data_IF_218787274885
#
_entry.id   IF_218787274885
#
_cell.length_a   1.000
_cell.length_b   1.000
_cell.length_c   1.000
_cell.angle_alpha   90.00
_cell.angle_beta   90.00
_cell.angle_gamma   90.00
#
_symmetry.space_group_name_H-M   'P 1'
#
loop_
_entity.id
_entity.type
_entity.pdbx_description
1 polymer ?
#
# COMPACT_ATOMS: atom_id res chain seq x y z
N UNK A 1 -1.48 19.99 -13.20
CA UNK A 1 -2.27 19.07 -13.14
C UNK A 1 -2.45 17.96 -12.27
N UNK A 2 -2.47 17.06 -11.27
CA UNK A 2 -1.83 16.10 -10.31
C UNK A 2 -2.60 15.01 -11.05
N UNK A 3 -2.63 14.11 -11.11
CA UNK A 3 -3.67 12.94 -11.98
C UNK A 3 -3.32 11.91 -11.08
N UNK A 4 -4.60 11.52 -10.29
CA UNK A 4 -4.24 10.19 -9.39
C UNK A 4 -5.12 9.20 -10.09
N UNK A 5 -4.23 8.21 -10.11
CA UNK A 5 -5.16 6.26 -10.67
C UNK A 5 -5.17 6.03 -9.35
N UNK A 6 -6.96 5.43 -9.37
CA UNK A 6 -7.78 5.01 -8.49
C UNK A 6 -7.73 3.16 -9.05
N UNK A 7 -7.08 2.43 -9.13
CA UNK A 7 -6.77 1.34 -9.57
C UNK A 7 -7.69 0.41 -9.09
N UNK A 8 -8.28 -0.56 -10.15
CA UNK A 8 -9.55 -1.68 -9.64
C UNK A 8 -10.70 -1.42 -8.40
N UNK A 9 -10.99 -0.38 -8.51
CA UNK A 9 -12.05 0.25 -7.28
C UNK A 9 -13.29 -0.83 -7.23
N UNK A 10 -13.97 -1.28 -8.58
CA UNK A 10 -14.54 -2.05 -8.37
C UNK A 10 -14.79 -3.91 -8.09
N UNK A 11 -13.17 -3.66 -7.94
CA UNK A 11 -12.70 -5.40 -7.03
C UNK A 11 -11.85 -4.82 -5.88
N UNK A 12 -11.18 -3.71 -5.87
CA UNK A 12 -10.23 -3.81 -4.83
C UNK A 12 -10.48 -2.46 -3.67
N UNK A 13 -12.10 -2.04 -3.76
CA UNK A 13 -12.60 -0.53 -2.89
C UNK A 13 -13.33 -0.97 -1.96
N UNK A 14 -13.03 -2.45 -0.96
CA UNK A 14 -13.50 -2.85 -0.05
C UNK A 14 -12.83 -1.74 1.02
N UNK A 15 -13.66 -1.61 2.24
CA UNK A 15 -13.46 -0.83 3.45
C UNK A 15 -13.33 0.50 3.56
N UNK A 16 -13.62 1.11 2.38
CA UNK A 16 -13.60 2.55 1.96
C UNK A 16 -12.03 3.67 1.09
N UNK A 17 -11.48 2.12 0.88
CA UNK A 17 -9.41 2.75 0.89
C UNK A 17 -9.92 3.54 -0.63
N UNK A 18 -10.75 3.60 -1.25
CA UNK A 18 -11.12 4.75 -2.40
C UNK A 18 -10.56 6.18 -2.13
N UNK A 19 -10.90 6.04 -0.65
CA UNK A 19 -10.98 7.56 0.26
C UNK A 19 -9.59 8.23 0.18
N UNK A 20 -8.79 7.48 0.20
CA UNK A 20 -7.23 7.37 -0.08
C UNK A 20 -6.94 8.76 -1.39
N UNK A 21 -7.35 8.17 -2.49
CA UNK A 21 -7.23 9.01 -3.73
C UNK A 21 -7.94 10.63 -3.32
N UNK A 22 -9.20 10.34 -2.50
CA UNK A 22 -9.80 11.80 -1.91
C UNK A 22 -8.77 12.31 -1.06
N UNK A 23 -8.07 11.60 -0.67
CA UNK A 23 -7.76 12.70 0.59
C UNK A 23 -6.88 13.48 -0.21
N UNK A 24 -5.68 12.37 -0.87
CA UNK A 24 -5.12 13.06 -2.01
C UNK A 24 -4.83 14.10 -2.31
N UNK A 25 -6.27 14.30 -3.65
CA UNK A 25 -6.78 15.11 -4.18
C UNK A 25 -7.30 16.22 -3.52
N UNK A 26 -7.35 16.28 -2.31
CA UNK A 26 -8.22 17.26 -1.32
C UNK A 26 -6.95 18.34 -0.58
N UNK A 27 -5.63 16.85 -0.53
CA UNK A 27 -4.83 18.12 0.20
C UNK A 27 -3.73 18.36 -1.18
N UNK A 28 -4.12 18.44 -1.87
CA UNK A 28 -3.46 18.64 -3.36
C UNK A 28 -3.88 20.42 -3.46
N UNK A 29 -5.30 20.29 -3.62
CA UNK A 29 -6.47 21.34 -3.72
C UNK A 29 -6.52 22.34 -2.95
N UNK A 30 -6.33 22.05 -1.39
CA UNK A 30 -5.60 22.68 -0.25
C UNK A 30 -4.68 23.76 -0.24
N UNK A 31 -3.42 23.25 -1.70
CA UNK A 31 -2.24 23.70 -1.79
C UNK A 31 -1.93 24.56 -3.37
N UNK A 32 -3.40 24.71 -3.37
CA UNK A 32 -3.87 25.61 -4.70
C UNK A 32 -3.77 24.35 -6.45
N UNK A 33 -3.24 23.27 -6.40
CA UNK A 33 -2.81 22.45 -7.25
C UNK A 33 -4.06 21.69 -7.54
N UNK A 34 -4.64 21.89 -9.25
CA UNK A 34 -5.35 20.91 -9.70
C UNK A 34 -5.00 19.82 -9.48
N UNK A 35 -5.88 18.67 -9.46
CA UNK A 35 -5.65 17.22 -9.44
C UNK A 35 -7.28 16.64 -9.53
N UNK A 36 -7.08 15.65 -9.92
CA UNK A 36 -7.78 14.62 -10.98
C UNK A 36 -7.83 12.96 -10.71
N UNK A 37 -9.13 12.57 -10.19
CA UNK A 37 -8.81 11.02 -9.90
C UNK A 37 -9.38 10.60 -11.19
N UNK A 38 -8.39 9.54 -11.52
CA UNK A 38 -8.62 9.07 -12.51
C UNK A 38 -9.22 7.16 -12.30
N UNK A 39 -10.64 6.63 -12.18
CA UNK A 39 -10.67 5.52 -11.57
C UNK A 39 -10.17 4.51 -13.01
N UNK A 40 -10.03 3.54 -12.85
CA UNK A 40 -9.35 2.23 -14.03
C UNK A 40 -9.55 0.93 -13.26
N UNK A 41 -10.92 0.43 -13.91
CA UNK A 41 -11.76 -0.79 -13.55
C UNK A 41 -10.92 -1.88 -14.10
N UNK A 42 -11.82 -3.28 -14.08
CA UNK A 42 -11.15 -4.15 -14.32
C UNK A 42 -11.83 -4.10 -15.94
N UNK A 43 -10.21 -4.88 -16.61
CA UNK A 43 -10.29 -5.11 -17.97
C UNK A 43 -9.70 -3.70 -18.88
N UNK A 44 -9.77 -2.58 -17.80
CA UNK A 44 -9.19 -1.00 -18.44
C UNK A 44 -7.69 -1.12 -18.54
N UNK A 45 -6.89 -0.61 -19.70
CA UNK A 45 -5.17 -0.88 -19.19
C UNK A 45 -5.00 0.16 -18.37
N UNK A 46 -4.12 0.21 -17.58
CA UNK A 46 -3.36 0.93 -16.49
C UNK A 46 -2.56 1.82 -17.15
N UNK A 47 -3.08 3.15 -16.93
CA UNK A 47 -1.99 4.65 -18.00
C UNK A 47 -1.20 4.65 -17.20
N UNK A 48 0.65 4.30 -17.52
CA UNK A 48 1.89 4.35 -17.14
C UNK A 48 2.10 5.78 -16.73
N UNK A 49 1.00 7.06 -17.11
CA UNK A 49 1.52 8.47 -17.25
C UNK A 49 0.75 9.23 -16.07
N UNK A 50 0.27 8.71 -15.20
CA UNK A 50 -0.61 9.09 -13.94
C UNK A 50 0.72 9.22 -13.17
N UNK A 51 0.24 10.32 -11.94
CA UNK A 51 1.42 10.95 -11.53
C UNK A 51 1.32 10.41 -10.67
N UNK A 52 0.44 9.25 -9.76
CA UNK A 52 0.36 8.96 -8.14
C UNK A 52 -0.33 7.14 -8.66
N UNK A 53 -0.42 6.20 -8.22
CA UNK A 53 -1.40 5.54 -8.29
C UNK A 53 -2.17 4.64 -6.58
N UNK A 54 -3.22 4.21 -6.16
CA UNK A 54 -3.41 3.82 -5.06
C UNK A 54 -4.21 2.52 -5.60
N UNK A 55 -4.05 1.77 -4.39
CA UNK A 55 -4.37 0.23 -4.44
C UNK A 55 -5.62 0.01 -2.94
N UNK A 56 -6.72 -0.48 -3.26
CA UNK A 56 -7.48 -0.56 -2.21
C UNK A 56 -7.49 -1.98 -1.44
N UNK A 57 -8.04 -2.24 -0.64
CA UNK A 57 -8.76 -3.73 -0.13
C UNK A 57 -9.11 -4.74 -0.68
N UNK A 58 -9.27 -6.26 -0.71
CA UNK A 58 -10.87 -6.99 -1.41
C UNK A 58 -10.38 -8.15 -0.78
N UNK A 59 -11.27 -8.87 -1.42
CA UNK A 59 -11.79 -10.69 -0.99
C UNK A 59 -10.73 -11.21 -1.49
N UNK A 60 -10.44 -12.90 -1.81
CA UNK A 60 -9.52 -13.59 -1.87
C UNK A 60 -9.92 -13.23 -3.85
N UNK A 61 -11.54 -13.60 -4.26
CA UNK A 61 -12.07 -13.53 -5.06
C UNK A 61 -11.36 -12.65 -5.99
N UNK A 62 -11.76 -11.19 -5.77
CA UNK A 62 -11.38 -9.46 -6.53
C UNK A 62 -9.49 -10.02 -6.12
N UNK A 63 -8.62 -9.92 -5.25
CA UNK A 63 -7.34 -10.35 -5.41
C UNK A 63 -7.15 -10.87 -6.68
N UNK A 64 -7.58 -11.98 -6.62
CA UNK A 64 -7.25 -13.33 -7.86
C UNK A 64 -7.42 -12.47 -9.12
N UNK A 65 -8.47 -11.61 -9.49
CA UNK A 65 -8.84 -10.89 -10.55
C UNK A 65 -8.07 -9.83 -10.82
N UNK A 66 -7.34 -9.17 -9.63
CA UNK A 66 -6.86 -8.09 -10.03
C UNK A 66 -5.13 -8.38 -10.10
N UNK A 67 -5.08 -9.81 -9.77
CA UNK A 67 -3.35 -9.73 -10.24
C UNK A 67 -3.67 -10.11 -11.35
N UNK A 68 -3.90 -10.91 -11.78
CA UNK A 68 -4.19 -11.78 -13.45
C UNK A 68 -4.43 -10.18 -14.13
N UNK A 69 -5.17 -9.27 -14.02
CA UNK A 69 -5.40 -8.34 -14.72
C UNK A 69 -4.06 -7.08 -14.63
N UNK A 70 -3.67 -7.20 -13.10
CA UNK A 70 -2.25 -6.35 -13.26
C UNK A 70 -0.48 -6.94 -14.11
N UNK A 71 -1.41 -8.05 -13.87
CA UNK A 71 0.52 -8.68 -14.22
C UNK A 71 0.31 -8.86 -16.13
N UNK A 72 -0.89 -9.45 -16.51
CA UNK A 72 -1.51 -9.15 -17.96
C UNK A 72 -1.13 -8.14 -19.02
N UNK A 73 -1.60 -6.80 -17.96
CA UNK A 73 -1.57 -5.41 -18.46
C UNK A 73 -0.34 -4.97 -18.57
N UNK A 74 0.66 -4.72 -17.27
CA UNK A 74 1.86 -4.37 -17.23
C UNK A 74 1.86 -3.07 -16.90
N UNK A 75 0.68 -1.93 -17.43
CA UNK A 75 0.94 -0.61 -17.01
C UNK A 75 1.48 -0.33 -15.58
N UNK A 76 1.06 -0.71 -14.27
CA UNK A 76 1.18 -0.31 -13.31
C UNK A 76 2.69 -0.46 -13.18
N UNK A 77 3.21 -1.92 -13.32
CA UNK A 77 4.42 -2.76 -13.24
C UNK A 77 5.53 -1.22 -13.41
N UNK A 78 4.86 -0.95 -15.23
CA UNK A 78 5.84 0.27 -15.57
C UNK A 78 6.00 1.40 -15.45
N UNK A 79 5.08 1.71 -14.48
CA UNK A 79 4.69 3.20 -13.75
C UNK A 79 5.81 2.91 -13.03
N UNK A 80 5.74 2.37 -11.86
CA UNK A 80 5.84 2.35 -11.05
C UNK A 80 7.79 2.01 -11.05
N UNK A 81 8.13 1.06 -11.83
CA UNK A 81 9.25 1.02 -12.21
C UNK A 81 10.14 2.20 -13.20
N UNK A 82 8.84 2.98 -13.41
CA UNK A 82 9.57 4.97 -14.02
C UNK A 82 9.85 5.31 -12.59
N UNK A 83 9.42 5.14 -11.33
CA UNK A 83 9.60 6.08 -9.79
C UNK A 83 8.13 6.56 -9.94
N UNK A 84 7.18 6.18 -10.60
CA UNK A 84 5.92 6.75 -10.16
C UNK A 84 5.46 6.12 -8.40
N UNK A 85 4.88 7.02 -7.73
CA UNK A 85 4.36 6.25 -6.54
C UNK A 85 2.95 5.66 -6.43
N UNK A 86 3.50 4.43 -5.87
CA UNK A 86 2.20 3.60 -5.95
C UNK A 86 1.58 3.11 -4.23
N UNK A 87 1.00 3.58 -3.71
CA UNK A 87 0.43 3.10 -2.60
C UNK A 87 -0.88 2.21 -2.49
N UNK A 88 -0.70 0.99 -1.85
CA UNK A 88 -1.42 -0.12 -1.57
C UNK A 88 -2.21 -0.48 -0.19
N UNK A 89 -3.43 -0.85 -0.33
CA UNK A 89 -4.01 -1.27 1.43
C UNK A 89 -4.06 -2.35 1.22
N UNK A 90 -3.46 -3.39 2.16
CA UNK A 90 -4.73 -4.67 2.68
C UNK A 90 -3.99 -5.38 1.31
N UNK A 91 -5.18 -6.31 1.03
CA UNK A 91 -5.09 -6.78 -0.50
C UNK A 91 -4.51 -6.29 -1.61
N UNK A 92 -4.19 -4.98 -1.68
CA UNK A 92 -3.63 -4.17 -2.58
C UNK A 92 -2.04 -4.49 -2.21
N UNK A 93 -1.45 -4.59 -0.86
CA UNK A 93 -0.14 -4.80 -0.52
C UNK A 93 0.17 -6.33 -0.75
N UNK A 94 -0.39 -7.07 -0.70
CA UNK A 94 -0.48 -9.06 -0.98
C UNK A 94 -0.63 -8.81 -2.72
N UNK A 95 -0.97 -8.25 -3.07
CA UNK A 95 -1.32 -8.27 -4.70
C UNK A 95 -0.18 -7.85 -5.64
N UNK A 96 0.50 -6.50 -4.94
CA UNK A 96 1.99 -6.31 -5.57
C UNK A 96 3.02 -7.21 -5.03
N UNK A 97 3.14 -7.86 -3.80
CA UNK A 97 3.92 -9.01 -3.34
C UNK A 97 4.61 -9.86 -4.42
N UNK A 98 5.17 -10.95 -4.14
CA UNK A 98 5.20 -12.01 -5.07
C UNK A 98 4.35 -13.27 -5.51
N UNK A 99 3.81 -13.58 -4.30
CA UNK A 99 3.00 -14.35 -4.00
C UNK A 99 1.76 -14.35 -2.74
N UNK A 100 0.35 -15.16 -3.34
CA UNK A 100 -0.56 -14.91 -2.37
C UNK A 100 -1.21 -15.87 -1.65
N UNK A 101 -1.77 -16.43 -1.11
CA UNK A 101 -2.63 -17.16 -0.44
C UNK A 101 -4.03 -16.47 -0.56
N UNK A 102 -4.86 -17.51 -1.74
CA UNK A 102 -6.38 -16.87 -1.80
C UNK A 102 -6.75 -17.84 -2.02
N UNK A 103 -8.54 -18.34 -1.54
CA UNK A 103 -9.67 -19.16 -1.92
C UNK A 103 -8.73 -20.68 -1.74
N UNK A 104 -7.62 -20.71 -1.39
CA UNK A 104 -6.91 -22.10 -0.71
C UNK A 104 -5.51 -22.46 -1.88
N UNK A 105 -5.42 -21.52 -2.55
CA UNK A 105 -4.13 -21.61 -3.35
C UNK A 105 -3.50 -20.59 -3.29
N UNK A 106 -1.93 -20.96 -3.79
CA UNK A 106 -1.02 -19.78 -3.99
C UNK A 106 -1.28 -19.08 -5.28
N UNK A 107 -1.23 -18.06 -5.69
CA UNK A 107 -1.14 -17.01 -7.03
C UNK A 107 -0.11 -15.95 -6.59
N UNK A 108 -0.01 -16.17 -7.94
CA UNK A 108 1.22 -15.07 -8.51
C UNK A 108 0.78 -13.85 -8.20
N UNK A 109 1.89 -12.92 -7.95
CA UNK A 109 1.43 -11.53 -7.40
C UNK A 109 2.32 -10.59 -8.51
N UNK A 110 1.71 -9.25 -8.22
CA UNK A 110 2.67 -8.49 -9.59
C UNK A 110 4.13 -8.37 -9.68
N UNK A 111 4.87 -9.12 -8.21
CA UNK A 111 6.24 -8.79 -7.81
C UNK A 111 6.83 -7.27 -7.99
N UNK A 112 6.11 -6.18 -7.73
CA UNK A 112 6.66 -5.17 -7.14
C UNK A 112 7.23 -5.19 -5.93
N UNK A 113 6.85 -6.26 -4.67
CA UNK A 113 7.40 -5.76 -3.43
C UNK A 113 7.63 -7.78 -3.59
N UNK A 114 8.87 -7.64 -2.77
CA UNK A 114 9.81 -8.83 -2.36
C UNK A 114 9.05 -9.28 -1.12
N UNK A 115 7.94 -9.69 -1.08
CA UNK A 115 6.87 -9.78 0.21
C UNK A 115 6.12 -11.23 -0.32
N UNK A 116 5.63 -12.12 0.61
CA UNK A 116 5.00 -12.99 0.35
C UNK A 116 4.02 -13.22 1.56
N UNK A 117 2.69 -13.64 0.79
CA UNK A 117 1.53 -13.41 1.74
C UNK A 117 1.01 -14.82 2.15
N UNK A 118 1.35 -15.53 3.53
CA UNK A 118 0.22 -16.65 3.59
C UNK A 118 -0.88 -16.32 4.63
N UNK A 119 -1.64 -17.36 5.08
CA UNK A 119 -2.38 -17.12 6.60
C UNK A 119 -1.86 -16.87 7.79
N UNK A 120 -3.04 -16.11 8.30
CA UNK A 120 -2.41 -15.98 9.96
C UNK A 120 -3.64 -17.37 10.36
N UNK A 121 -3.03 -17.29 11.70
CA UNK A 121 -3.76 -18.80 12.55
C UNK A 121 -5.41 -17.74 13.00
N UNK A 122 -5.24 -16.74 13.80
CA UNK A 122 -6.38 -15.81 13.43
C UNK A 122 -6.07 -14.36 12.76
N UNK A 123 -7.61 -14.16 12.64
CA UNK A 123 -7.87 -12.50 11.75
C UNK A 123 -7.33 -11.54 12.56
N UNK A 124 -6.30 -10.71 12.03
CA UNK A 124 -6.24 -9.38 12.97
C UNK A 124 -7.45 -8.53 12.77
N UNK A 125 -8.14 -7.80 13.87
CA UNK A 125 -8.82 -6.94 13.79
C UNK A 125 -9.01 -6.07 14.68
N UNK A 126 -8.52 -4.98 14.30
CA UNK A 126 -8.76 -3.89 15.52
C UNK A 126 -7.81 -1.96 14.80
N UNK A 127 -7.67 -1.80 16.09
CA UNK A 127 -6.76 -0.23 16.06
C UNK A 127 -5.07 -0.91 15.41
N UNK A 128 -4.27 -0.13 14.76
CA UNK A 128 -2.82 -0.46 14.67
C UNK A 128 -1.99 0.49 14.64
N UNK A 129 -0.93 0.55 15.32
CA UNK A 129 0.07 1.92 15.42
C UNK A 129 1.33 1.22 15.21
N UNK A 130 2.03 2.39 14.22
CA UNK A 130 3.51 1.68 14.17
C UNK A 130 4.33 3.19 14.15
N UNK A 131 6.00 3.13 14.31
CA UNK A 131 6.91 4.09 14.33
C UNK A 131 7.19 4.05 13.00
N UNK A 132 7.41 4.79 12.07
CA UNK A 132 7.63 4.44 10.69
C UNK A 132 9.24 4.18 10.75
N UNK A 133 9.80 3.32 10.38
CA UNK A 133 11.27 2.53 9.69
C UNK A 133 11.96 3.56 9.13
N UNK A 134 11.25 5.17 8.18
CA UNK A 134 11.78 5.59 7.67
C UNK A 134 12.64 4.88 6.14
N UNK A 135 12.45 3.70 5.87
CA UNK A 135 13.26 3.00 5.10
C UNK A 135 13.03 3.55 3.26
N UNK A 136 13.65 4.14 2.69
CA UNK A 136 13.59 3.97 1.06
C UNK A 136 13.20 5.71 0.79
N UNK A 137 11.96 5.47 0.07
CA UNK A 137 11.08 7.14 -0.35
C UNK A 137 10.39 7.30 0.92
N UNK A 138 10.53 6.61 2.34
CA UNK A 138 9.78 7.13 3.72
C UNK A 138 10.88 7.79 4.31
N UNK A 139 11.75 8.25 4.07
CA UNK A 139 13.42 8.59 4.93
C UNK A 139 12.65 9.73 6.20
N UNK A 140 11.34 10.74 5.07
CA UNK A 140 11.49 11.87 5.46
C UNK A 140 10.23 12.01 6.51
N UNK A 141 9.28 10.55 6.80
CA UNK A 141 8.54 10.48 7.76
C UNK A 141 8.85 10.33 9.42
N UNK A 142 8.83 11.40 10.42
CA UNK A 142 8.53 11.44 11.38
C UNK A 142 7.24 10.82 12.23
N UNK A 143 6.19 10.63 11.96
CA UNK A 143 4.86 10.96 12.40
C UNK A 143 4.58 9.87 12.68
N UNK A 144 4.33 9.08 14.29
CA UNK A 144 3.49 7.60 14.32
C UNK A 144 2.33 7.17 12.99
N UNK A 145 2.66 5.93 12.90
CA UNK A 145 1.46 6.12 11.47
C UNK A 145 0.03 5.34 12.40
N UNK A 146 -0.60 5.45 12.12
CA UNK A 146 -2.30 4.70 12.56
C UNK A 146 -3.25 4.17 11.96
N UNK A 147 -3.63 3.25 11.75
CA UNK A 147 -5.07 2.65 11.08
C UNK A 147 -6.03 1.47 11.52
N UNK A 148 -6.61 1.41 11.19
CA UNK A 148 -7.30 0.33 11.48
C UNK A 148 -7.15 -1.42 10.50
N UNK A 149 -6.51 -2.20 11.40
CA UNK A 149 -5.96 -3.65 10.19
C UNK A 149 -7.13 -5.13 10.65
N UNK A 150 -8.04 -5.31 9.43
CA UNK A 150 -8.97 -6.15 9.20
C UNK A 150 -8.49 -7.11 8.34
N UNK A 151 -7.63 -8.44 8.42
CA UNK A 151 -6.70 -9.23 7.40
C UNK A 151 -6.72 -10.32 7.95
N UNK A 152 -6.53 -11.55 7.06
CA UNK A 152 -5.82 -12.92 7.55
C UNK A 152 -4.66 -12.93 6.86
N UNK A 153 -3.98 -12.13 6.48
CA UNK A 153 -2.74 -12.66 5.43
C UNK A 153 -2.04 -12.29 6.41
N UNK A 154 -0.82 -13.21 6.30
CA UNK A 154 0.60 -12.97 7.01
C UNK A 154 1.56 -12.81 5.55
N UNK A 155 2.25 -11.61 5.57
CA UNK A 155 2.80 -10.88 5.06
C UNK A 155 4.65 -10.97 5.42
N UNK A 156 5.28 -11.58 5.10
CA UNK A 156 6.75 -11.94 5.30
C UNK A 156 7.48 -11.21 4.21
N UNK A 157 8.78 -10.37 4.33
CA UNK A 157 9.33 -9.25 3.84
C UNK A 157 10.62 -10.20 3.16
N UNK A 158 10.83 -10.33 2.24
CA UNK A 158 12.20 -10.65 1.72
C UNK A 158 13.08 -9.07 1.89
N UNK A 159 14.54 -10.10 1.58
CA UNK A 159 15.61 -8.78 1.10
C UNK A 159 15.28 -7.31 0.89
N UNK A 160 14.63 -7.31 -0.04
CA UNK A 160 14.77 -6.16 -0.68
C UNK A 160 13.18 -5.29 -0.29
N UNK A 161 12.71 -5.74 0.41
CA UNK A 161 11.75 -4.76 0.52
C UNK A 161 12.02 -4.49 2.20
N UNK A 162 11.67 -3.23 2.80
CA UNK A 162 11.67 -2.72 4.02
C UNK A 162 10.41 -2.69 4.52
N UNK A 163 10.27 -2.68 6.06
CA UNK A 163 9.10 -2.72 6.71
C UNK A 163 8.76 -0.93 6.73
N UNK A 164 7.72 -0.74 6.54
CA UNK A 164 7.10 0.29 6.30
C UNK A 164 7.23 1.33 8.22
N UNK A 165 6.67 0.56 9.20
CA UNK A 165 6.45 0.50 10.47
C UNK A 165 7.16 0.03 11.36
N UNK A 166 7.40 -0.26 12.37
CA UNK A 166 7.83 -0.97 13.59
C UNK A 166 6.52 -0.69 13.93
N UNK A 167 5.85 -1.71 14.60
CA UNK A 167 4.65 -1.69 15.36
C UNK A 167 4.72 -1.89 17.34
N UNK A 168 3.81 -0.86 17.19
CA UNK A 168 3.72 -0.22 19.07
C UNK A 168 2.33 -0.75 19.17
N UNK A 169 1.50 -1.13 18.45
CA UNK A 169 0.16 -1.42 18.78
C UNK A 169 -0.41 -2.23 17.50
N UNK A 170 -1.39 -3.93 17.66
CA UNK A 170 -2.03 -4.45 17.14
C UNK A 170 -0.77 -5.72 16.29
N UNK A 171 -1.11 -6.56 15.27
CA UNK A 171 -0.39 -7.57 14.83
C UNK A 171 0.22 -7.37 13.64
N UNK A 172 -0.13 -6.08 12.77
CA UNK A 172 0.87 -5.77 11.45
C UNK A 172 1.02 -6.97 10.70
N UNK A 173 1.78 -7.18 9.78
CA UNK A 173 2.34 -8.22 8.81
C UNK A 173 2.32 -9.51 9.35
N UNK A 174 2.67 -9.52 10.22
CA UNK A 174 2.57 -11.40 10.35
C UNK A 174 2.21 -11.83 11.97
N UNK A 175 2.14 -12.99 12.20
CA UNK A 175 1.86 -13.67 13.69
C UNK A 175 2.65 -14.78 14.03
N UNK A 176 2.91 -15.19 15.00
CA UNK A 176 3.80 -15.86 15.49
C UNK A 176 3.53 -17.10 14.49
N UNK A 177 2.52 -17.65 14.68
CA UNK A 177 2.56 -19.10 13.91
C UNK A 177 2.93 -19.13 12.09
N UNK A 178 2.82 -17.65 11.45
CA UNK A 178 3.58 -17.96 10.21
C UNK A 178 4.56 -17.49 10.51
N UNK A 179 5.76 -17.14 11.81
CA UNK A 179 6.48 -17.14 11.50
C UNK A 179 7.68 -17.52 12.14
N UNK A 180 7.30 -18.91 12.57
CA UNK A 180 7.44 -19.60 13.47
C UNK A 180 8.55 -20.44 12.89
N UNK A 181 9.22 -21.14 11.76
CA UNK A 181 10.13 -21.58 11.15
C UNK A 181 11.07 -20.62 10.55
N UNK A 182 10.93 -19.23 10.52
CA UNK A 182 12.01 -18.15 10.35
C UNK A 182 13.05 -17.65 11.41
N UNK A 183 14.17 -17.59 10.86
CA UNK A 183 15.55 -17.33 11.71
C UNK A 183 15.11 -15.66 12.04
N UNK A 184 14.45 -15.18 11.47
CA UNK A 184 13.95 -13.48 11.79
C UNK A 184 12.99 -13.36 12.04
N UNK A 185 11.95 -14.52 12.61
CA UNK A 185 10.25 -14.23 12.88
C UNK A 185 9.72 -13.83 13.88
N UNK A 186 11.15 -13.38 14.73
CA UNK A 186 10.53 -12.22 15.95
C UNK A 186 11.18 -10.32 15.08
N UNK A 187 11.94 -11.05 14.38
CA UNK A 187 11.24 -9.10 13.49
C UNK A 187 10.60 -9.07 12.90
N UNK A 188 10.29 -9.99 11.75
CA UNK A 188 9.03 -10.30 11.17
C UNK A 188 7.69 -9.80 12.09
N UNK A 189 7.36 -10.39 12.82
CA UNK A 189 5.96 -9.81 13.67
C UNK A 189 6.23 -8.52 14.86
N UNK A 190 7.93 -8.06 14.27
CA UNK A 190 7.07 -6.00 14.84
C UNK A 190 7.07 -5.31 13.23
N UNK A 191 6.83 -6.34 12.41
CA UNK A 191 6.65 -5.23 11.08
C UNK A 191 5.42 -4.53 10.90
N UNK A 192 5.02 -3.59 10.02
CA UNK A 192 3.83 -3.12 10.03
C UNK A 192 4.29 -2.39 8.12
N UNK A 193 3.32 -2.66 7.16
CA UNK A 193 3.23 -2.30 5.76
C UNK A 193 4.89 -3.19 5.05
N UNK A 194 5.21 -2.64 4.10
CA UNK A 194 6.58 -2.54 3.22
C UNK A 194 6.79 -1.11 2.29
N UNK A 195 7.95 -0.93 2.09
CA UNK A 195 8.36 0.06 0.96
C UNK A 195 9.33 -0.87 0.10
N UNK A 196 8.89 -0.31 -0.89
CA UNK A 196 10.28 -0.77 -1.95
C UNK A 196 10.37 0.04 -2.88
N UNK A 197 11.19 0.63 -3.53
CA UNK A 197 11.39 1.98 -4.35
C UNK A 197 10.48 2.37 -4.54
N UNK A 198 9.30 2.96 -5.21
CA UNK A 198 8.65 3.57 -5.32
C UNK A 198 7.32 3.64 -4.63
N UNK A 199 6.69 2.18 -4.55
CA UNK A 199 5.89 1.83 -4.07
C UNK A 199 5.64 2.09 -1.97
N UNK A 200 4.85 2.23 -1.44
CA UNK A 200 4.31 2.37 -0.30
C UNK A 200 3.21 1.07 0.00
N UNK A 201 3.25 0.27 0.86
CA UNK A 201 1.91 -0.42 1.49
C UNK A 201 1.88 -0.64 3.01
N UNK A 202 0.35 -0.98 3.12
CA UNK A 202 0.24 -1.37 4.59
C UNK A 202 -0.70 -2.04 4.52
N UNK A 203 -1.10 -2.77 5.91
CA UNK A 203 -2.71 -3.48 5.89
C UNK A 203 -3.44 -1.92 6.72
N UNK A 204 -3.09 -0.92 7.41
CA UNK A 204 -3.59 0.33 7.70
C UNK A 204 -5.19 0.75 7.17
N UNK A 205 -6.11 0.44 7.24
CA UNK A 205 -7.26 1.09 7.14
C UNK A 205 -8.16 2.27 7.59
N UNK A 206 -8.98 2.99 6.61
CA UNK A 206 -9.19 3.67 7.65
C UNK A 206 -10.82 5.25 7.16
N UNK A 207 -10.05 6.11 5.63
CA UNK A 207 -8.72 5.88 4.67
C UNK A 207 -7.37 5.92 5.61
N UNK A 208 -6.28 5.24 5.12
CA UNK A 208 -5.49 5.50 6.01
C UNK A 208 -4.53 6.74 5.67
N UNK A 209 -4.79 7.49 4.68
CA UNK A 209 -4.01 9.14 4.51
C UNK A 209 -5.01 9.50 5.04
N UNK A 210 -6.11 9.63 5.58
CA UNK A 210 -7.06 10.68 6.31
C UNK A 210 -6.41 10.31 7.79
N UNK A 211 -5.84 9.28 7.95
CA UNK A 211 -5.15 9.17 9.57
C UNK A 211 -3.79 9.67 10.05
N UNK A 212 -2.96 9.50 8.50
CA UNK A 212 -1.62 10.03 8.60
C UNK A 212 -1.52 11.00 7.42
N UNK A 213 -1.53 12.28 7.55
CA UNK A 213 -1.51 13.37 6.74
C UNK A 213 -0.16 13.53 6.41
N UNK A 214 0.84 12.91 7.30
CA UNK A 214 2.27 13.22 6.82
C UNK A 214 2.77 12.37 5.63
N UNK A 215 2.13 11.22 5.66
CA UNK A 215 2.14 9.98 4.80
C UNK A 215 1.47 10.81 3.60
N UNK A 216 0.59 11.35 3.55
CA UNK A 216 -0.31 11.91 2.44
C UNK A 216 0.26 12.98 1.64
N UNK A 217 1.43 13.58 2.22
CA UNK A 217 2.07 14.45 1.83
C UNK A 217 3.35 14.26 0.99
N UNK A 218 3.39 13.34 2.06
CA UNK A 218 4.71 12.42 1.11
C UNK A 218 4.49 11.97 -0.29
N UNK A 219 3.28 11.02 -0.16
CA UNK A 219 3.29 10.82 -1.33
C UNK A 219 2.97 12.11 -2.85
N UNK A 220 2.38 12.64 -2.32
CA UNK A 220 1.87 14.39 -3.15
C UNK A 220 3.33 14.63 -3.45
N UNK A 221 4.51 15.00 -2.88
CA UNK A 221 5.72 15.35 -2.50
C UNK A 221 6.74 14.78 -3.52
N UNK A 222 6.58 13.11 -3.49
CA UNK A 222 7.05 12.39 -4.65
C UNK A 222 6.81 12.65 -5.72
N UNK A 223 5.10 12.18 -5.85
CA UNK A 223 4.79 12.56 -7.20
C UNK A 223 4.38 13.97 -8.08
N UNK A 224 4.97 15.23 -6.70
CA UNK A 224 5.60 16.41 -7.96
C UNK A 224 7.09 16.58 -8.30
N UNK A 225 7.89 15.49 -7.57
CA UNK A 225 9.55 15.28 -7.57
C UNK A 225 9.63 16.52 -6.71
N UNK A 226 8.86 17.04 -5.23
CA UNK A 226 9.88 17.60 -4.64
C UNK A 226 9.96 17.26 -3.39
N UNK A 227 11.21 17.75 -2.38
CA UNK A 227 10.62 16.94 -1.23
C UNK A 227 9.87 17.47 -0.47
N UNK A 228 9.54 16.63 0.91
CA UNK A 228 8.08 16.73 1.54
C UNK A 228 8.74 17.85 2.58
N UNK A 229 9.74 18.78 2.68
CA UNK A 229 9.78 20.11 3.54
C UNK A 229 9.28 21.23 2.38
N UNK A 230 9.73 21.00 1.22
CA UNK A 230 9.28 22.00 -0.06
C UNK A 230 7.80 21.75 -0.27
N UNK A 231 7.01 20.95 -0.05
CA UNK A 231 5.60 20.90 -0.23
C UNK A 231 4.95 22.11 0.90
N UNK A 232 4.54 23.19 0.20
CA UNK A 232 3.43 24.47 0.60
C UNK A 232 2.44 23.33 1.70
N UNK A 233 2.20 24.30 2.94
CA UNK A 233 1.87 24.07 3.94
C UNK A 233 0.32 24.05 3.27
N UNK A 234 -0.53 23.24 4.02
CA UNK A 234 -1.78 23.78 4.59
C UNK A 234 -2.01 24.78 5.02
N UNK A 235 -2.88 25.66 5.04
CA UNK A 235 -3.28 26.64 5.89
C UNK A 235 -5.05 26.23 6.97
#
# INVERSE_FOLDING_TARGET
MLNIGLVLPDVLGTYGDDGNALVLRQRARMRGFEAEIHPIRLGEPVPETLDIYTLGGGEDTAQILAADHLISDGGLTRAANAGRPVFAICAGLQVLGESFRASGRIVDGVGLLDATTAGMQDRAIGEVASEPTRAGVTADLTEPLTGFENHLGATILGPSAQPLGTLTRGNGNADQAATADLSDGSAQRTYEGAVQDSVIATYMHGPALARNPQLADLLLAQAMGVALADLEPIE
#
